data_IF_991218671058
#
_entry.id   IF_991218671058
#
_cell.length_a   1.000
_cell.length_b   1.000
_cell.length_c   1.000
_cell.angle_alpha   90.00
_cell.angle_beta   90.00
_cell.angle_gamma   90.00
#
_symmetry.space_group_name_H-M   'P 1'
#
loop_
_entity.id
_entity.type
_entity.pdbx_description
1 polymer ?
#
# COMPACT_ATOMS: atom_id res chain seq x y z
N UNK A 1 39.32 68.52 -30.42
CA UNK A 1 37.73 68.76 -29.94
C UNK A 1 36.68 67.74 -29.60
N UNK A 2 36.82 67.31 -28.29
CA UNK A 2 36.17 66.37 -28.12
C UNK A 2 35.66 66.12 -26.91
N UNK A 3 34.31 66.95 -26.21
CA UNK A 3 34.32 67.03 -24.64
C UNK A 3 32.94 66.31 -24.60
N UNK A 4 33.17 65.58 -24.09
CA UNK A 4 31.99 64.52 -23.43
C UNK A 4 31.27 65.00 -21.90
N UNK A 5 30.34 65.01 -22.41
CA UNK A 5 29.09 65.23 -21.52
C UNK A 5 28.20 63.97 -21.04
N UNK A 6 28.26 63.61 -19.88
CA UNK A 6 27.24 62.42 -19.16
C UNK A 6 26.21 63.27 -18.67
N UNK A 7 25.04 63.26 -18.64
CA UNK A 7 23.87 63.89 -17.99
C UNK A 7 22.92 62.74 -17.94
N UNK A 8 22.51 61.64 -16.66
CA UNK A 8 21.61 61.20 -15.82
C UNK A 8 20.49 61.52 -16.83
N UNK A 9 20.38 60.08 -16.46
CA UNK A 9 18.73 59.19 -16.47
C UNK A 9 17.84 59.49 -15.62
N UNK A 10 16.55 60.11 -15.91
CA UNK A 10 15.67 60.39 -15.11
C UNK A 10 14.45 59.20 -15.16
N UNK A 11 13.98 58.38 -14.55
CA UNK A 11 12.77 57.06 -14.30
C UNK A 11 12.36 57.71 -13.54
N UNK A 12 11.38 58.51 -14.06
CA UNK A 12 9.97 59.22 -13.03
C UNK A 12 9.39 57.65 -12.30
N UNK A 13 9.74 57.25 -11.04
CA UNK A 13 8.50 56.35 -10.63
C UNK A 13 7.99 56.96 -9.82
N UNK A 14 6.07 56.52 -11.16
CA UNK A 14 4.76 56.87 -10.04
C UNK A 14 4.41 55.78 -9.28
N UNK A 15 4.74 56.09 -7.97
CA UNK A 15 4.64 54.85 -6.99
C UNK A 15 2.82 54.63 -6.69
N UNK A 16 2.05 53.88 -7.31
CA UNK A 16 0.86 53.46 -6.80
C UNK A 16 0.42 52.99 -5.43
N UNK A 17 0.91 53.95 -4.37
CA UNK A 17 -0.27 53.19 -3.32
C UNK A 17 -1.23 52.22 -2.93
N UNK A 18 -0.71 50.81 -2.73
CA UNK A 18 -1.42 49.98 -2.59
C UNK A 18 -2.46 49.81 -1.09
N UNK A 19 -3.59 50.50 -0.94
CA UNK A 19 -4.48 50.28 -0.33
C UNK A 19 -4.68 48.92 0.05
N UNK A 20 -3.95 47.42 -0.20
CA UNK A 20 -4.31 46.16 -0.19
C UNK A 20 -4.41 45.90 1.31
N UNK A 21 -3.55 46.71 2.30
CA UNK A 21 -2.83 45.79 3.30
C UNK A 21 -4.09 45.27 4.65
N UNK A 22 -5.05 45.88 4.36
CA UNK A 22 -5.83 45.96 5.85
C UNK A 22 -6.78 44.82 5.80
N UNK A 23 -7.07 44.56 4.05
CA UNK A 23 -8.32 43.22 3.57
C UNK A 23 -7.48 41.76 4.11
N UNK A 24 -6.18 41.78 4.00
CA UNK A 24 -5.36 40.43 3.74
C UNK A 24 -4.89 40.36 5.26
N UNK A 25 -4.75 41.27 6.40
CA UNK A 25 -4.61 41.72 7.94
C UNK A 25 -5.93 40.53 8.33
N UNK A 26 -7.03 41.00 8.14
CA UNK A 26 -8.16 40.73 8.84
C UNK A 26 -8.63 38.88 8.16
N UNK A 27 -8.41 38.63 6.86
CA UNK A 27 -8.08 37.51 5.98
C UNK A 27 -7.62 36.49 7.05
N UNK A 28 -5.92 36.72 7.03
CA UNK A 28 -4.77 36.31 7.67
C UNK A 28 -5.73 35.95 9.76
N UNK A 29 -6.34 37.34 10.07
CA UNK A 29 -6.55 36.92 11.66
C UNK A 29 -8.06 35.82 11.60
N UNK A 30 -8.75 36.01 10.66
CA UNK A 30 -10.25 35.06 10.70
C UNK A 30 -9.33 33.49 10.18
N UNK A 31 -8.06 33.44 9.51
CA UNK A 31 -7.76 32.00 9.51
C UNK A 31 -7.11 31.55 10.14
N UNK A 32 -6.17 32.32 11.06
CA UNK A 32 -5.75 31.94 12.49
C UNK A 32 -6.57 31.61 13.36
N UNK A 33 -7.47 32.44 13.48
CA UNK A 33 -8.86 32.53 14.78
C UNK A 33 -9.10 31.09 14.36
N UNK A 34 -9.61 30.87 13.46
CA UNK A 34 -10.66 29.08 12.82
C UNK A 34 -9.42 28.15 13.59
N UNK A 35 -8.31 28.19 12.73
CA UNK A 35 -6.92 27.12 13.27
C UNK A 35 -7.08 27.10 14.87
N UNK A 36 -7.03 28.12 15.87
CA UNK A 36 -6.58 27.93 17.02
C UNK A 36 -8.09 27.10 17.62
N UNK A 37 -9.17 28.03 17.47
CA UNK A 37 -10.61 27.00 17.62
C UNK A 37 -10.70 25.54 17.67
N UNK A 38 -9.83 25.32 16.26
CA UNK A 38 -10.03 23.79 15.59
C UNK A 38 -9.03 23.19 16.20
N UNK A 39 -7.91 23.73 16.40
CA UNK A 39 -6.77 22.69 17.27
C UNK A 39 -7.06 22.30 18.44
N UNK A 40 -7.81 23.83 18.96
CA UNK A 40 -8.28 23.32 20.27
C UNK A 40 -9.47 22.34 20.83
N UNK A 41 -10.33 22.16 19.72
CA UNK A 41 -11.54 21.67 19.59
C UNK A 41 -10.69 19.78 19.43
N UNK A 42 -9.87 19.93 18.62
CA UNK A 42 -9.63 18.61 18.26
C UNK A 42 -8.66 17.72 19.77
N UNK A 43 -8.59 18.39 20.54
CA UNK A 43 -7.51 17.83 21.70
C UNK A 43 -9.05 18.25 23.20
N UNK A 44 -10.07 18.14 23.19
CA UNK A 44 -10.92 17.85 23.77
C UNK A 44 -11.70 16.92 23.85
N UNK A 45 -11.17 15.89 25.54
CA UNK A 45 -11.63 14.52 25.60
C UNK A 45 -13.69 15.09 25.31
N UNK A 46 -13.82 14.53 24.91
CA UNK A 46 -15.74 14.26 24.68
C UNK A 46 -16.02 14.01 26.34
N UNK A 47 -16.53 15.18 27.35
CA UNK A 47 -17.11 14.46 28.39
C UNK A 47 -18.28 14.01 28.42
N UNK A 48 -18.24 12.56 28.08
CA UNK A 48 -20.20 12.42 28.68
C UNK A 48 -20.79 12.88 29.14
N UNK A 49 -21.90 13.44 29.37
CA UNK A 49 -22.83 13.94 29.98
C UNK A 49 -23.76 12.78 30.07
N UNK A 50 -23.79 11.94 30.93
CA UNK A 50 -25.16 10.71 31.64
C UNK A 50 -26.22 11.71 32.17
N UNK A 51 -27.62 11.61 30.99
CA UNK A 51 -28.71 12.29 31.46
C UNK A 51 -29.61 11.22 31.71
N UNK A 52 -30.01 10.67 32.77
CA UNK A 52 -30.78 9.61 33.29
C UNK A 52 -32.02 10.37 34.15
N UNK A 53 -33.18 10.13 33.34
CA UNK A 53 -34.30 10.55 34.58
C UNK A 53 -35.30 9.62 33.42
N UNK A 54 -36.25 9.03 34.22
CA UNK A 54 -36.38 8.10 35.28
C UNK A 54 -38.14 7.26 34.96
N UNK A 55 -37.75 6.07 35.51
CA UNK A 55 -38.62 5.63 36.33
C UNK A 55 -39.73 4.27 35.33
N UNK A 56 -40.64 3.40 35.57
CA UNK A 56 -40.08 2.08 35.42
C UNK A 56 -41.34 1.15 34.85
N UNK A 57 -41.15 -0.19 34.96
CA UNK A 57 -41.62 -1.30 35.16
C UNK A 57 -41.36 -2.49 34.23
N UNK A 58 -40.87 -3.57 34.78
CA UNK A 58 -41.21 -4.91 34.33
C UNK A 58 -40.79 -5.88 33.27
N UNK A 59 -40.60 -6.69 33.23
CA UNK A 59 -40.45 -7.89 32.90
C UNK A 59 -40.29 -8.42 31.26
N UNK A 60 -39.17 -9.80 31.15
CA UNK A 60 -39.01 -10.46 30.06
C UNK A 60 -37.48 -10.91 29.51
N UNK A 61 -36.95 -11.79 30.36
CA UNK A 61 -36.28 -12.83 29.80
C UNK A 61 -35.07 -12.59 28.89
N UNK A 62 -33.79 -12.45 29.75
CA UNK A 62 -32.38 -13.89 29.15
C UNK A 62 -31.93 -13.59 27.75
N UNK A 63 -30.98 -13.70 27.53
CA UNK A 63 -29.75 -14.84 26.85
C UNK A 63 -28.69 -13.51 26.52
N UNK A 64 -27.59 -13.81 26.99
CA UNK A 64 -26.69 -14.59 27.52
C UNK A 64 -25.83 -14.40 26.00
N UNK A 65 -24.79 -13.84 26.52
CA UNK A 65 -23.25 -13.40 25.53
C UNK A 65 -22.17 -14.63 25.67
N UNK A 66 -22.18 -15.45 24.75
CA UNK A 66 -20.53 -16.48 24.41
C UNK A 66 -19.53 -15.52 24.63
N UNK A 67 -18.66 -15.67 25.45
CA UNK A 67 -17.42 -15.80 25.18
C UNK A 67 -16.41 -16.79 25.45
N UNK A 68 -15.80 -17.33 24.56
CA UNK A 68 -14.64 -18.69 24.51
C UNK A 68 -13.64 -18.36 24.92
N UNK A 69 -12.69 -18.80 25.78
CA UNK A 69 -12.20 -18.96 26.48
C UNK A 69 -10.70 -19.87 26.16
N UNK A 70 -9.70 -19.58 25.82
CA UNK A 70 -8.52 -20.77 25.37
C UNK A 70 -8.11 -21.30 26.21
N UNK A 71 -7.88 -22.66 26.16
CA UNK A 71 -7.29 -23.74 26.83
C UNK A 71 -7.82 -25.04 27.03
N UNK A 72 -7.09 -26.01 26.34
CA UNK A 72 -5.86 -26.54 26.75
C UNK A 72 -6.25 -28.46 27.08
N UNK A 73 -5.67 -28.73 26.16
CA UNK A 73 -5.50 -30.44 26.36
C UNK A 73 -6.68 -31.19 26.23
N UNK A 74 -6.86 -32.24 25.70
CA UNK A 74 -6.77 -33.55 25.61
C UNK A 74 -7.44 -34.29 24.32
N UNK A 75 -6.41 -35.28 24.22
CA UNK A 75 -6.60 -36.60 23.18
C UNK A 75 -7.22 -36.79 22.14
N UNK A 76 -6.70 -37.34 21.37
CA UNK A 76 -6.75 -38.33 19.77
C UNK A 76 -7.80 -39.87 19.88
N UNK A 77 -8.62 -39.94 19.85
CA UNK A 77 -8.87 -41.25 19.67
C UNK A 77 -9.84 -41.52 18.41
N UNK A 78 -9.15 -42.16 17.17
CA UNK A 78 -9.58 -42.92 16.07
C UNK A 78 -10.78 -44.11 15.99
N UNK A 79 -11.77 -44.23 16.23
CA UNK A 79 -11.98 -45.68 15.61
C UNK A 79 -12.97 -45.36 14.72
N UNK A 80 -13.16 -46.38 13.87
CA UNK A 80 -13.73 -46.26 12.34
C UNK A 80 -14.95 -46.86 11.83
N UNK A 81 -15.60 -47.06 11.08
CA UNK A 81 -16.92 -46.85 10.54
C UNK A 81 -17.52 -47.97 10.14
N UNK A 82 -18.92 -48.21 10.34
CA UNK A 82 -19.67 -49.53 9.81
C UNK A 82 -20.95 -48.57 8.54
N UNK A 83 -21.87 -49.67 7.78
CA UNK A 83 -21.93 -49.49 6.74
C UNK A 83 -23.19 -49.51 5.85
N UNK A 84 -22.96 -48.76 4.69
CA UNK A 84 -23.98 -48.13 3.75
C UNK A 84 -25.20 -48.99 3.76
N UNK A 85 -26.47 -47.78 3.28
CA UNK A 85 -27.56 -48.17 3.13
C UNK A 85 -29.05 -47.38 2.86
N UNK A 86 -28.88 -47.17 1.25
CA UNK A 86 -30.27 -46.66 0.91
C UNK A 86 -31.27 -45.29 0.86
N UNK A 87 -30.89 -44.40 0.24
CA UNK A 87 -32.13 -43.56 -0.62
C UNK A 87 -33.02 -43.40 0.09
N UNK A 88 -33.72 -41.42 0.22
CA UNK A 88 -35.02 -41.20 -0.89
C UNK A 88 -34.71 -40.00 -1.14
N UNK A 89 -34.92 -39.37 -1.92
CA UNK A 89 -34.74 -37.94 -2.43
C UNK A 89 -35.59 -36.45 -1.59
N UNK A 90 -34.58 -35.78 -2.07
CA UNK A 90 -35.35 -34.20 -1.28
C UNK A 90 -34.03 -33.11 -2.52
N UNK A 91 -35.07 -32.78 -3.14
CA UNK A 91 -34.41 -31.63 -4.50
C UNK A 91 -33.79 -30.30 -3.59
N UNK A 92 -32.24 -30.89 -3.69
CA UNK A 92 -31.23 -29.31 -3.46
C UNK A 92 -31.08 -28.85 -5.03
N UNK A 93 -31.50 -28.06 -5.64
CA UNK A 93 -31.16 -27.22 -6.22
C UNK A 93 -29.33 -26.92 -6.52
N UNK A 94 -28.43 -27.79 -6.76
CA UNK A 94 -27.24 -27.47 -6.65
C UNK A 94 -26.88 -26.61 -8.08
N UNK A 95 -27.05 -25.13 -7.51
CA UNK A 95 -26.02 -24.08 -8.45
C UNK A 95 -25.00 -24.76 -8.95
N UNK A 96 -24.87 -25.15 -10.22
CA UNK A 96 -23.57 -25.94 -10.86
C UNK A 96 -22.81 -24.29 -11.30
N UNK A 97 -21.89 -23.61 -10.50
CA UNK A 97 -21.22 -22.89 -10.48
C UNK A 97 -20.47 -22.98 -11.56
N UNK A 98 -20.97 -23.20 -12.42
CA UNK A 98 -19.82 -23.30 -14.04
C UNK A 98 -18.41 -23.10 -13.74
N UNK A 99 -17.25 -24.57 -12.67
CA UNK A 99 -16.01 -24.41 -13.10
C UNK A 99 -15.64 -24.26 -14.41
N UNK A 100 -15.80 -23.06 -15.31
CA UNK A 100 -15.05 -22.63 -16.69
C UNK A 100 -13.92 -23.05 -16.64
N UNK A 101 -13.61 -24.02 -17.73
CA UNK A 101 -12.40 -24.23 -18.58
C UNK A 101 -11.18 -23.72 -17.87
N UNK A 102 -10.56 -24.09 -16.98
CA UNK A 102 -9.09 -23.90 -16.59
C UNK A 102 -8.07 -25.50 -16.22
N UNK A 103 -8.58 -26.35 -16.87
CA UNK A 103 -7.81 -27.85 -16.92
C UNK A 103 -6.97 -27.87 -18.60
N UNK A 104 -6.96 -26.68 -18.73
CA UNK A 104 -6.06 -26.89 -20.54
C UNK A 104 -5.19 -25.70 -20.31
N UNK A 105 -4.84 -25.73 -19.34
CA UNK A 105 -3.57 -24.35 -19.05
C UNK A 105 -1.90 -25.36 -18.76
N UNK A 106 -1.18 -25.79 -19.64
CA UNK A 106 0.21 -26.31 -19.49
C UNK A 106 0.92 -25.51 -17.75
N UNK A 107 1.74 -25.87 -17.84
CA UNK A 107 2.78 -25.12 -16.30
C UNK A 107 3.13 -23.70 -16.61
N UNK A 108 2.29 -23.00 -15.80
CA UNK A 108 2.38 -21.57 -16.14
C UNK A 108 3.66 -21.06 -15.66
N UNK A 109 3.95 -20.36 -16.42
CA UNK A 109 5.54 -19.88 -16.29
C UNK A 109 5.63 -18.87 -14.74
N UNK A 110 6.70 -19.10 -14.29
CA UNK A 110 7.03 -17.78 -13.14
C UNK A 110 7.43 -16.73 -14.08
N UNK A 111 6.33 -15.79 -12.74
CA UNK A 111 6.39 -14.74 -13.15
C UNK A 111 7.32 -13.43 -11.91
N UNK A 112 8.10 -13.23 -11.99
CA UNK A 112 9.18 -12.65 -11.64
C UNK A 112 8.86 -10.48 -11.56
N UNK A 113 8.30 -10.15 -10.32
CA UNK A 113 8.06 -8.30 -10.59
C UNK A 113 9.10 -7.99 -9.56
N UNK A 114 9.90 -7.58 -10.50
CA UNK A 114 11.20 -6.51 -10.07
C UNK A 114 10.59 -4.65 -9.60
N UNK A 115 10.84 -4.75 -8.13
CA UNK A 115 10.34 -3.70 -7.37
C UNK A 115 11.32 -2.44 -7.11
N UNK A 116 11.99 -1.41 -7.68
CA UNK A 116 13.14 -0.47 -7.22
C UNK A 116 12.43 0.47 -5.99
N UNK A 117 12.86 0.34 -5.34
CA UNK A 117 12.73 1.82 -4.26
C UNK A 117 13.68 2.53 -4.27
N UNK A 118 13.45 3.97 -4.23
CA UNK A 118 14.49 5.01 -3.43
C UNK A 118 14.44 5.76 -2.24
N UNK A 119 15.46 6.30 -1.61
CA UNK A 119 14.93 6.80 -0.22
C UNK A 119 15.12 7.91 -0.36
N UNK A 120 14.46 8.54 0.88
CA UNK A 120 13.54 10.26 1.42
C UNK A 120 13.13 10.19 2.09
N UNK A 121 13.35 11.24 2.79
CA UNK A 121 12.27 11.57 4.04
C UNK A 121 11.01 11.65 4.08
N UNK A 122 10.53 12.01 2.81
CA UNK A 122 8.89 11.91 2.96
C UNK A 122 8.54 11.02 1.99
N UNK A 123 9.17 9.97 1.57
CA UNK A 123 9.29 9.14 0.26
C UNK A 123 8.99 7.85 1.31
N UNK A 124 8.93 7.57 2.94
CA UNK A 124 8.60 6.66 3.32
C UNK A 124 7.21 5.83 3.28
N UNK A 125 6.57 7.10 3.84
CA UNK A 125 5.03 7.09 3.87
C UNK A 125 3.87 6.52 2.52
N UNK A 126 4.68 7.05 1.18
CA UNK A 126 4.74 6.78 0.37
C UNK A 126 4.91 5.63 -0.40
N UNK A 127 6.05 5.15 -0.20
CA UNK A 127 6.06 4.05 -0.36
C UNK A 127 5.64 2.99 0.25
N UNK A 128 5.05 2.84 1.63
CA UNK A 128 4.38 1.77 2.31
C UNK A 128 3.02 1.82 1.66
N UNK A 129 2.32 2.56 1.07
CA UNK A 129 0.78 2.60 0.67
C UNK A 129 1.05 2.37 -1.17
N UNK A 130 2.04 2.40 -1.28
CA UNK A 130 2.42 2.52 -2.76
C UNK A 130 2.80 0.74 -3.15
N UNK A 131 3.70 0.18 -1.93
CA UNK A 131 4.54 -1.24 -2.04
C UNK A 131 2.67 -2.19 -1.22
N UNK A 132 1.64 -1.83 -0.39
CA UNK A 132 0.83 -2.20 0.03
C UNK A 132 -0.18 -2.57 -1.13
N UNK A 133 -0.40 -1.32 -1.88
CA UNK A 133 -1.45 -1.62 -2.93
C UNK A 133 -0.96 -2.21 -4.16
N UNK A 134 0.72 -2.01 -4.62
CA UNK A 134 0.86 -3.17 -5.75
C UNK A 134 0.86 -4.69 -4.89
N UNK A 135 1.37 -5.14 -3.78
CA UNK A 135 1.01 -6.31 -3.20
C UNK A 135 -0.21 -6.68 -3.29
N UNK A 136 -1.39 -5.76 -2.59
CA UNK A 136 -2.59 -6.37 -3.39
C UNK A 136 -3.04 -6.81 -4.88
N UNK A 137 -2.60 -6.21 -5.20
CA UNK A 137 -2.47 -6.44 -6.89
C UNK A 137 -2.13 -7.75 -7.15
N UNK A 138 -1.12 -8.21 -6.72
CA UNK A 138 0.24 -9.29 -7.11
C UNK A 138 -0.45 -10.48 -6.48
N UNK A 139 -1.30 -10.41 -5.28
CA UNK A 139 -2.31 -11.20 -5.03
C UNK A 139 -3.46 -11.68 -5.52
N UNK A 140 -3.75 -11.24 -6.40
CA UNK A 140 -4.92 -11.49 -7.46
C UNK A 140 -4.53 -12.34 -8.61
N UNK A 141 -3.09 -11.85 -8.48
CA UNK A 141 -2.42 -12.75 -10.18
C UNK A 141 -2.36 -14.03 -9.60
N UNK A 142 -2.26 -15.04 -10.91
CA UNK A 142 -2.71 -16.43 -10.85
C UNK A 142 -1.08 -16.66 -10.71
N UNK A 143 -1.17 -17.93 -9.61
CA UNK A 143 0.33 -18.22 -9.47
C UNK A 143 0.97 -18.98 -10.73
N UNK A 144 2.72 -19.07 -10.62
CA UNK A 144 3.43 -18.63 -9.78
C UNK A 144 4.03 -17.29 -9.66
N UNK A 145 3.99 -16.58 -8.74
CA UNK A 145 4.31 -15.11 -8.73
C UNK A 145 5.38 -14.97 -7.53
N UNK A 146 6.51 -14.44 -7.99
CA UNK A 146 7.67 -14.05 -6.87
C UNK A 146 7.83 -12.88 -6.79
N UNK A 147 7.58 -12.27 -5.55
CA UNK A 147 7.93 -10.31 -5.69
C UNK A 147 9.28 -10.09 -5.24
N UNK A 148 10.58 -9.28 -6.38
CA UNK A 148 12.04 -8.97 -5.99
C UNK A 148 11.76 -7.84 -5.79
N UNK A 149 12.12 -6.94 -4.31
CA UNK A 149 11.95 -6.12 -3.76
C UNK A 149 13.41 -5.63 -3.13
N UNK A 150 13.80 -4.27 -4.51
CA UNK A 150 15.21 -4.20 -4.18
C UNK A 150 15.04 -2.34 -3.14
N UNK A 151 15.61 -2.01 -2.61
CA UNK A 151 15.53 -0.91 -2.10
C UNK A 151 17.24 -0.70 -1.37
N UNK A 152 17.62 0.80 -0.24
CA UNK A 152 18.83 0.93 -0.22
C UNK A 152 18.39 0.42 1.16
N UNK A 153 19.72 0.00 1.86
CA UNK A 153 19.83 -1.14 2.91
C UNK A 153 19.69 -0.44 4.33
N UNK A 154 19.29 1.14 4.14
CA UNK A 154 19.06 2.55 4.70
C UNK A 154 17.00 1.80 5.52
N UNK A 155 17.17 1.67 3.73
CA UNK A 155 15.30 1.86 4.34
C UNK A 155 14.71 -0.06 4.59
N UNK A 156 15.83 -0.65 4.01
CA UNK A 156 15.43 -2.20 4.51
C UNK A 156 14.60 -2.33 5.45
N UNK A 157 14.72 -2.21 6.69
CA UNK A 157 14.07 -2.74 7.95
C UNK A 157 12.91 -2.38 7.87
N UNK A 158 12.00 -1.56 7.61
CA UNK A 158 11.01 -0.60 7.68
C UNK A 158 10.18 -1.26 6.41
N UNK A 159 11.02 -1.68 5.68
CA UNK A 159 9.95 -2.01 4.37
C UNK A 159 10.27 -3.63 4.74
N UNK A 160 10.67 -4.30 5.16
CA UNK A 160 10.80 -5.61 5.61
C UNK A 160 9.41 -6.22 6.54
N UNK A 161 9.06 -5.16 7.61
CA UNK A 161 7.81 -4.83 8.31
C UNK A 161 6.73 -4.98 7.38
N UNK A 162 6.73 -4.33 6.10
CA UNK A 162 5.68 -4.19 5.08
C UNK A 162 5.62 -5.27 4.35
N UNK A 163 6.23 -5.85 3.96
CA UNK A 163 6.55 -7.12 2.84
C UNK A 163 6.04 -7.95 4.01
N UNK A 164 6.11 -8.57 5.16
CA UNK A 164 5.82 -9.64 5.74
C UNK A 164 4.10 -9.58 5.87
N UNK A 165 3.63 -8.58 5.97
CA UNK A 165 2.11 -8.55 5.90
C UNK A 165 1.55 -8.67 4.76
N UNK A 166 1.86 -9.00 3.84
CA UNK A 166 1.88 -8.95 2.31
C UNK A 166 0.86 -10.44 2.45
N UNK A 167 1.36 -11.18 2.64
CA UNK A 167 1.29 -12.66 1.74
C UNK A 167 1.59 -12.42 0.45
N UNK A 168 2.18 -11.92 -0.58
CA UNK A 168 2.58 -12.01 -1.42
C UNK A 168 4.59 -12.91 -1.26
N UNK A 169 4.47 -14.10 -1.91
CA UNK A 169 5.94 -14.43 -2.20
C UNK A 169 6.80 -13.51 -2.72
N UNK A 170 7.90 -13.01 -1.32
CA UNK A 170 8.80 -12.01 -2.07
C UNK A 170 10.38 -12.53 -1.61
N UNK A 171 11.39 -11.99 -1.90
CA UNK A 171 12.71 -11.70 -1.99
C UNK A 171 12.86 -10.02 -2.01
N UNK A 172 13.88 -9.83 -0.84
CA UNK A 172 13.68 -8.93 -0.73
C UNK A 172 15.29 -8.16 -0.37
N UNK A 173 15.88 -7.62 -1.03
CA UNK A 173 17.15 -7.21 -1.68
C UNK A 173 17.65 -5.62 -1.22
N UNK A 174 18.97 -5.60 0.32
CA UNK A 174 18.76 -4.54 0.24
C UNK A 174 20.56 -4.00 -0.80
N UNK A 175 20.12 -3.09 -1.22
CA UNK A 175 21.29 -2.62 -2.03
C UNK A 175 21.95 -1.20 -1.68
N UNK A 176 23.59 -1.71 -1.20
CA UNK A 176 24.11 -0.71 -1.07
C UNK A 176 24.75 -0.31 -2.07
N UNK A 177 24.55 0.87 -2.34
CA UNK A 177 25.68 1.61 -3.62
C UNK A 177 27.02 1.65 -3.19
N UNK A 178 27.94 1.32 -3.77
CA UNK A 178 29.59 1.47 -3.51
C UNK A 178 29.73 3.12 -3.77
N UNK A 179 29.04 3.56 -4.08
CA UNK A 179 29.11 4.99 -4.71
C UNK A 179 28.19 5.78 -4.64
N UNK A 180 28.36 6.86 -4.30
CA UNK A 180 26.76 7.97 -4.42
C UNK A 180 26.50 8.31 -6.00
N UNK A 181 24.92 8.06 -6.00
CA UNK A 181 24.39 8.33 -7.21
C UNK A 181 24.27 9.76 -7.66
N UNK A 182 24.82 9.93 -8.54
CA UNK A 182 24.12 11.46 -9.09
C UNK A 182 22.69 11.79 -9.96
N UNK A 183 22.25 10.44 -10.26
CA UNK A 183 20.60 10.71 -10.61
C UNK A 183 20.26 9.66 -9.69
N UNK A 184 18.55 9.69 -9.38
CA UNK A 184 17.48 9.14 -9.11
C UNK A 184 17.30 7.52 -9.56
N UNK A 185 17.97 8.01 -11.26
CA UNK A 185 17.28 7.11 -12.49
C UNK A 185 18.74 6.15 -12.48
N UNK A 186 19.90 6.98 -12.01
CA UNK A 186 20.89 5.88 -12.27
C UNK A 186 20.87 4.53 -11.30
N UNK A 187 20.29 5.27 -10.26
CA UNK A 187 20.35 4.48 -8.73
C UNK A 187 18.68 3.47 -9.00
N UNK A 188 18.04 3.62 -9.75
CA UNK A 188 17.73 2.75 -9.92
C UNK A 188 18.07 1.19 -10.95
N UNK A 189 18.43 2.32 -11.86
CA UNK A 189 18.83 1.05 -12.67
C UNK A 189 19.72 0.05 -12.39
N UNK A 190 21.29 1.03 -11.68
CA UNK A 190 22.21 -0.09 -10.45
C UNK A 190 21.32 -1.27 -9.62
N UNK A 191 20.25 -0.58 -9.11
CA UNK A 191 18.84 -1.97 -8.21
C UNK A 191 18.25 -2.63 -9.41
N UNK A 192 18.06 -2.70 -10.53
CA UNK A 192 17.67 -2.93 -11.37
C UNK A 192 18.45 -4.44 -12.13
N UNK A 193 19.44 -3.97 -12.17
CA UNK A 193 20.78 -4.84 -12.50
C UNK A 193 20.85 -5.97 -11.13
N UNK A 194 21.01 -5.63 -9.86
CA UNK A 194 21.14 -5.73 -9.20
C UNK A 194 20.38 -7.23 -8.62
N UNK A 195 18.37 -6.74 -9.14
CA UNK A 195 18.06 -7.56 -9.00
C UNK A 195 18.15 -8.31 -10.29
N UNK A 196 18.43 -8.17 -11.21
CA UNK A 196 18.72 -9.42 -12.38
C UNK A 196 19.82 -10.61 -12.01
N UNK A 197 20.94 -9.82 -11.38
CA UNK A 197 22.20 -10.90 -10.95
C UNK A 197 21.57 -11.62 -10.13
N UNK A 198 20.54 -11.47 -9.32
CA UNK A 198 19.92 -11.66 -8.00
C UNK A 198 19.03 -13.60 -8.89
N UNK A 199 18.38 -12.99 -9.57
CA UNK A 199 17.54 -13.74 -10.94
C UNK A 199 18.25 -14.84 -10.92
N UNK A 200 19.56 -14.37 -12.06
CA UNK A 200 21.01 -15.43 -12.35
C UNK A 200 21.11 -15.98 -11.68
N UNK A 201 21.77 -15.60 -10.65
CA UNK A 201 22.53 -16.28 -9.28
C UNK A 201 21.56 -17.63 -9.07
N UNK A 202 20.11 -17.38 -9.11
CA UNK A 202 19.49 -18.52 -8.26
C UNK A 202 18.76 -19.21 -9.43
N UNK A 203 19.20 -18.80 -10.79
CA UNK A 203 18.46 -19.57 -11.63
C UNK A 203 16.83 -19.07 -11.34
N UNK A 204 16.46 -18.19 -11.50
CA UNK A 204 15.07 -18.55 -11.35
C UNK A 204 14.40 -18.31 -12.42
N UNK A 205 13.90 -19.56 -13.56
CA UNK A 205 13.16 -19.53 -14.96
C UNK A 205 11.69 -19.26 -14.77
N UNK A 206 11.60 -17.88 -15.79
CA UNK A 206 10.50 -16.88 -15.23
C UNK A 206 10.71 -16.07 -16.51
N UNK A 207 9.32 -15.10 -16.46
CA UNK A 207 9.34 -14.51 -17.55
C UNK A 207 9.30 -12.82 -16.21
N UNK A 208 10.27 -11.53 -16.45
CA UNK A 208 10.50 -10.47 -15.51
C UNK A 208 10.32 -9.37 -15.53
N UNK A 209 9.59 -8.90 -14.96
CA UNK A 209 8.50 -7.71 -15.07
C UNK A 209 9.44 -6.22 -14.27
N UNK A 210 9.62 -5.10 -14.42
CA UNK A 210 10.22 -3.82 -13.65
C UNK A 210 9.00 -3.35 -13.25
N UNK A 211 8.12 -3.71 -12.34
CA UNK A 211 6.84 -2.94 -11.77
C UNK A 211 7.66 -1.44 -10.84
N UNK A 212 7.27 -0.09 -11.35
CA UNK A 212 6.95 0.84 -10.27
C UNK A 212 5.85 0.43 -9.05
N UNK A 213 6.76 0.59 -8.54
CA UNK A 213 5.27 0.82 -6.58
C UNK A 213 4.30 1.76 -6.74
N UNK A 214 4.61 2.41 -7.87
CA UNK A 214 3.40 3.58 -8.04
C UNK A 214 2.82 3.18 -9.17
N UNK A 215 3.28 2.19 -9.98
CA UNK A 215 2.15 2.02 -11.27
C UNK A 215 0.91 1.42 -10.57
N UNK A 216 0.20 1.53 -11.86
CA UNK A 216 -1.77 0.52 -11.95
C UNK A 216 -1.35 -0.60 -12.80
N UNK A 217 -1.52 -1.47 -11.73
CA UNK A 217 -1.53 -2.47 -13.05
C UNK A 217 -2.57 -3.33 -12.82
N UNK A 218 -3.56 -3.96 -13.79
CA UNK A 218 -4.27 -4.79 -14.23
C UNK A 218 -3.97 -6.20 -14.02
N UNK A 219 -4.95 -6.89 -13.58
CA UNK A 219 -4.18 -8.28 -13.09
C UNK A 219 -4.95 -8.84 -14.60
N UNK A 220 -5.24 -8.71 -15.73
CA UNK A 220 -4.98 -9.47 -17.08
C UNK A 220 -3.62 -9.02 -17.58
N UNK A 221 -3.05 -7.67 -17.49
CA UNK A 221 -1.59 -7.22 -18.22
C UNK A 221 -0.24 -8.56 -17.54
N UNK A 222 -0.56 -9.50 -16.54
CA UNK A 222 0.05 -10.12 -16.04
C UNK A 222 -0.22 -11.77 -16.50
N UNK A 223 -1.27 -11.74 -17.19
CA UNK A 223 -1.35 -12.92 -17.83
C UNK A 223 -1.24 -12.97 -19.44
N UNK A 224 -1.43 -11.30 -20.18
CA UNK A 224 -0.39 -11.13 -21.22
C UNK A 224 1.10 -11.40 -21.14
N UNK A 225 1.88 -10.71 -20.28
CA UNK A 225 2.97 -10.65 -20.15
C UNK A 225 3.65 -12.28 -20.41
N UNK A 226 3.04 -13.59 -19.45
CA UNK A 226 3.57 -14.57 -19.22
C UNK A 226 3.50 -15.22 -20.68
N UNK A 227 2.79 -14.77 -21.72
CA UNK A 227 3.09 -15.79 -22.75
C UNK A 227 3.68 -15.03 -23.91
N UNK A 228 4.41 -14.19 -23.25
CA UNK A 228 6.11 -13.85 -24.16
C UNK A 228 6.98 -15.04 -24.11
N UNK A 229 8.16 -15.48 -25.52
CA UNK A 229 9.08 -16.66 -25.50
C UNK A 229 10.03 -15.85 -25.45
#
# INVERSE_FOLDING_TARGET
MGTGAVAAVAVEQRSKQRRGGHLWKKALLHFSLCFVMGFFTGFAPSSSSSWKAGTPQRAGDALAASRVAVGGDARLNLVPPPPVGTNNGGGGATVDVGDDDDDEAGPRRLLIVVTTTRSGAGERRRRRAELLRLAHTLRLVRPPVVWVVVEPAADAPATAEVLRGTGVMYRHLAFKPEENFTTAAAEAHAQRNAALAHVEKHRLAGVVHFADAAGVYDTHFFDEIRQIE
#
